data_IF_189388765310
#
_entry.id   IF_189388765310
#
_cell.length_a   1.000
_cell.length_b   1.000
_cell.length_c   1.000
_cell.angle_alpha   90.00
_cell.angle_beta   90.00
_cell.angle_gamma   90.00
#
_symmetry.space_group_name_H-M   'P 1'
#
loop_
_entity.id
_entity.type
_entity.pdbx_description
1 polymer ?
#
# COMPACT_ATOMS: atom_id res chain seq x y z
N UNK A 1 57.60 1.72 10.25
CA UNK A 1 56.83 2.95 9.71
C UNK A 1 56.04 2.29 8.72
N UNK A 2 56.36 2.06 7.49
CA UNK A 2 55.79 1.98 6.04
C UNK A 2 54.53 0.88 6.71
N UNK A 3 55.04 -0.59 7.34
CA UNK A 3 53.56 -1.63 7.41
C UNK A 3 52.49 -1.29 8.46
N UNK A 4 53.32 -0.51 9.57
CA UNK A 4 52.19 0.18 10.35
C UNK A 4 50.88 0.93 9.98
N UNK A 5 51.54 1.53 8.96
CA UNK A 5 50.26 2.90 8.22
C UNK A 5 49.58 1.71 7.23
N UNK A 6 50.01 1.08 6.66
CA UNK A 6 49.61 0.45 5.94
C UNK A 6 47.99 -1.13 6.25
N UNK A 7 48.43 -1.51 7.70
CA UNK A 7 47.61 -2.01 8.52
C UNK A 7 46.81 -1.56 8.99
N UNK A 8 46.61 0.16 9.57
CA UNK A 8 46.03 0.50 10.01
C UNK A 8 44.81 1.20 8.89
N UNK A 9 45.41 1.11 7.62
CA UNK A 9 44.15 1.49 6.35
C UNK A 9 43.25 0.21 5.86
N UNK A 10 44.23 -1.02 6.24
CA UNK A 10 43.36 -2.32 6.13
C UNK A 10 42.10 -2.62 7.42
N UNK A 11 42.80 -1.88 8.27
CA UNK A 11 41.55 -2.10 9.35
C UNK A 11 40.50 -1.21 9.81
N UNK A 12 40.92 0.07 9.16
CA UNK A 12 39.96 1.41 9.39
C UNK A 12 38.64 0.54 7.67
N UNK A 13 39.26 -0.12 6.73
CA UNK A 13 38.63 -0.57 5.27
C UNK A 13 37.15 -1.42 6.08
N UNK A 14 38.29 -2.54 6.63
CA UNK A 14 37.34 -3.55 7.34
C UNK A 14 36.22 -3.34 8.19
N UNK A 15 36.67 -2.76 9.22
CA UNK A 15 35.49 -1.82 10.15
C UNK A 15 34.38 -1.25 8.65
N UNK A 16 34.79 -0.39 7.92
CA UNK A 16 33.74 0.55 7.52
C UNK A 16 32.98 -0.35 6.20
N UNK A 17 33.50 -1.27 6.03
CA UNK A 17 32.46 -2.74 5.06
C UNK A 17 31.58 -3.47 6.48
N UNK A 18 32.28 -3.52 7.38
CA UNK A 18 31.49 -4.21 8.26
C UNK A 18 29.99 -3.36 9.19
N UNK A 19 30.57 -1.65 8.76
CA UNK A 19 29.08 -1.11 8.75
C UNK A 19 28.47 -1.31 8.10
N UNK A 20 29.22 -0.92 6.51
CA UNK A 20 27.74 -0.86 5.23
C UNK A 20 26.98 -2.41 5.51
N UNK A 21 27.81 -3.48 5.73
CA UNK A 21 26.77 -4.87 6.38
C UNK A 21 25.23 -4.40 6.42
N UNK A 22 25.63 -4.14 7.92
CA UNK A 22 24.61 -3.45 8.63
C UNK A 22 23.69 -3.40 8.18
N UNK A 23 24.43 -1.78 7.80
CA UNK A 23 23.45 -1.19 6.96
C UNK A 23 22.38 -0.97 6.27
N UNK A 24 22.80 -1.95 4.59
CA UNK A 24 22.42 -3.05 3.82
C UNK A 24 21.85 -3.65 4.24
N UNK A 25 22.07 -4.65 5.30
CA UNK A 25 20.76 -5.56 6.25
C UNK A 25 19.48 -4.81 6.96
N UNK A 26 19.94 -3.34 7.43
CA UNK A 26 18.55 -2.68 7.70
C UNK A 26 17.98 -2.00 6.76
N UNK A 27 18.07 -1.56 5.89
CA UNK A 27 17.50 -1.26 4.44
C UNK A 27 16.93 -2.44 4.17
N UNK A 28 17.42 -3.55 3.90
CA UNK A 28 16.38 -4.58 3.03
C UNK A 28 15.37 -4.83 3.62
N UNK A 29 15.76 -4.91 5.25
CA UNK A 29 14.62 -5.76 5.90
C UNK A 29 13.25 -4.70 6.18
N UNK A 30 13.34 -3.35 5.79
CA UNK A 30 12.31 -2.27 6.26
C UNK A 30 11.78 -1.91 4.59
N UNK A 31 12.60 -2.50 3.81
CA UNK A 31 12.01 -2.52 2.41
C UNK A 31 11.50 -3.68 2.38
N UNK A 32 11.45 -4.84 2.84
CA UNK A 32 10.71 -5.84 3.11
C UNK A 32 9.45 -5.50 3.51
N UNK A 33 9.44 -4.91 4.65
CA UNK A 33 8.38 -4.75 5.76
C UNK A 33 7.42 -3.82 4.60
N UNK A 34 8.30 -2.63 3.97
CA UNK A 34 7.21 -1.90 3.35
C UNK A 34 6.31 -2.76 2.23
N UNK A 35 7.32 -3.44 1.56
CA UNK A 35 6.38 -4.64 0.71
C UNK A 35 5.26 -5.37 1.11
N UNK A 36 5.61 -5.65 1.66
CA UNK A 36 4.72 -6.53 3.08
C UNK A 36 3.18 -6.03 2.90
N UNK A 37 3.87 -4.80 3.78
CA UNK A 37 2.32 -3.86 3.78
C UNK A 37 1.73 -3.02 2.95
N UNK A 38 2.64 -2.65 1.79
CA UNK A 38 1.75 -2.45 0.30
C UNK A 38 1.16 -3.45 -0.29
N UNK A 39 1.45 -4.86 -0.33
CA UNK A 39 0.98 -5.92 -0.46
C UNK A 39 -0.07 -6.48 0.28
N UNK A 40 -0.33 -5.80 1.88
CA UNK A 40 -1.28 -6.27 2.32
C UNK A 40 -2.81 -5.07 2.02
N UNK A 41 -2.06 -4.05 1.68
CA UNK A 41 -3.38 -3.04 1.56
C UNK A 41 -4.04 -3.77 -0.04
N UNK A 42 -3.00 -3.44 -1.05
CA UNK A 42 -3.47 -3.97 -2.16
C UNK A 42 -4.57 -5.07 -2.30
N UNK A 43 -4.29 -6.43 -1.52
CA UNK A 43 -5.44 -7.41 -1.01
C UNK A 43 -6.64 -6.59 -0.60
N UNK A 44 -6.12 -5.90 0.61
CA UNK A 44 -7.40 -5.25 0.98
C UNK A 44 -8.49 -4.46 -0.34
N UNK A 45 -7.88 -3.40 -0.94
CA UNK A 45 -8.52 -3.05 -1.88
C UNK A 45 -8.78 -3.86 -3.07
N UNK A 46 -8.58 -4.72 -3.04
CA UNK A 46 -8.72 -5.79 -4.49
C UNK A 46 -10.27 -6.71 -3.93
N UNK A 47 -10.17 -6.52 -2.23
CA UNK A 47 -11.76 -7.54 -1.66
C UNK A 47 -12.88 -6.77 -1.45
N UNK A 48 -13.64 -6.78 -3.02
CA UNK A 48 -14.58 -6.16 -3.07
C UNK A 48 -16.40 -6.94 -2.58
N UNK A 49 -16.13 -8.30 -2.20
CA UNK A 49 -16.72 -9.14 -0.79
C UNK A 49 -16.92 -8.31 0.49
N UNK A 50 -16.09 -7.73 0.58
CA UNK A 50 -15.55 -6.86 2.03
C UNK A 50 -16.48 -5.84 2.25
N UNK A 51 -17.68 -5.04 0.84
CA UNK A 51 -18.37 -3.74 0.84
C UNK A 51 -19.97 -4.82 1.02
N UNK A 52 -20.94 -3.80 1.58
CA UNK A 52 -22.30 -4.54 1.87
C UNK A 52 -22.39 -2.63 1.38
N UNK A 53 -23.18 -3.12 -0.10
CA UNK A 53 -23.68 -2.63 -0.58
C UNK A 53 -25.93 -2.20 -0.16
N UNK A 54 -25.91 -1.25 -0.14
CA UNK A 54 -27.28 -0.72 -0.17
C UNK A 54 -27.88 0.17 -0.58
N UNK A 55 -28.80 -0.37 -1.54
CA UNK A 55 -29.69 0.55 -2.28
C UNK A 55 -30.40 1.35 -1.97
N UNK A 56 -30.14 3.04 -2.22
CA UNK A 56 -31.18 3.72 -1.44
C UNK A 56 -32.35 4.59 -2.64
N UNK A 57 -31.90 4.64 -3.91
CA UNK A 57 -33.28 5.14 -4.80
C UNK A 57 -33.10 4.80 -6.32
N UNK A 58 -33.98 4.63 -7.01
CA UNK A 58 -34.01 4.84 -8.52
C UNK A 58 -34.25 6.15 -8.85
N UNK A 59 -33.75 6.67 -10.10
CA UNK A 59 -34.28 8.25 -10.64
C UNK A 59 -33.99 7.95 -12.13
N UNK A 60 -34.76 8.84 -13.01
CA UNK A 60 -34.24 9.15 -13.94
C UNK A 60 -33.32 10.28 -14.57
N UNK A 61 -32.25 10.43 -14.70
CA UNK A 61 -31.56 11.49 -14.58
C UNK A 61 -31.66 12.84 -16.28
N UNK A 62 -31.08 13.99 -15.87
CA UNK A 62 -31.67 15.05 -16.61
C UNK A 62 -31.55 14.37 -18.29
N UNK A 63 -30.69 13.79 -18.86
CA UNK A 63 -30.61 12.86 -19.88
C UNK A 63 -31.64 11.81 -20.81
N UNK A 64 -32.04 11.52 -19.56
CA UNK A 64 -33.46 10.25 -19.59
C UNK A 64 -32.54 9.06 -19.33
N UNK A 65 -31.83 8.84 -18.92
CA UNK A 65 -30.55 6.96 -18.41
C UNK A 65 -31.18 7.06 -17.16
N UNK A 66 -32.03 5.90 -16.75
CA UNK A 66 -32.25 5.32 -16.11
C UNK A 66 -31.09 4.83 -14.79
N UNK A 67 -31.31 5.44 -13.44
CA UNK A 67 -30.21 5.45 -12.71
C UNK A 67 -30.49 4.94 -10.93
N UNK A 68 -29.91 4.41 -10.26
CA UNK A 68 -29.62 4.01 -9.08
C UNK A 68 -28.78 4.17 -8.33
N UNK A 69 -28.92 4.47 -7.29
CA UNK A 69 -27.60 4.94 -6.15
C UNK A 69 -27.96 3.94 -5.44
N UNK A 70 -26.91 4.11 -4.37
CA UNK A 70 -26.27 2.71 -3.23
C UNK A 70 -25.18 3.10 -2.77
N UNK A 71 -25.83 3.28 -1.21
CA UNK A 71 -24.12 3.62 -0.41
C UNK A 71 -23.95 2.15 0.19
N UNK A 72 -22.95 2.44 0.13
CA UNK A 72 -21.74 1.61 0.71
C UNK A 72 -20.79 1.46 2.00
N UNK A 73 -20.37 0.60 2.53
CA UNK A 73 -19.69 0.45 3.33
C UNK A 73 -18.56 -0.38 3.77
N UNK A 74 -17.57 -0.79 3.81
CA UNK A 74 -16.65 -1.69 4.22
C UNK A 74 -16.93 -1.99 5.30
N UNK A 75 -16.86 -3.87 5.80
CA UNK A 75 -17.11 -4.67 6.38
C UNK A 75 -15.70 -4.65 7.74
N UNK A 76 -14.03 -4.52 7.05
CA UNK A 76 -13.34 -4.46 7.54
C UNK A 76 -12.68 -3.02 8.03
N UNK A 77 -13.21 -1.80 7.22
CA UNK A 77 -12.76 -0.39 7.78
C UNK A 77 -13.94 0.35 7.74
N UNK A 78 -14.45 1.01 9.07
CA UNK A 78 -15.50 1.45 9.31
C UNK A 78 -15.34 3.19 8.79
N UNK A 79 -14.11 3.23 8.45
CA UNK A 79 -13.75 4.41 8.03
C UNK A 79 -14.14 4.49 5.96
N UNK A 80 -14.22 3.47 5.27
CA UNK A 80 -14.20 3.34 4.12
C UNK A 80 -15.49 3.28 3.64
N UNK A 81 -16.67 4.37 3.56
CA UNK A 81 -17.80 4.21 3.14
C UNK A 81 -17.90 5.57 2.27
N UNK A 82 -19.53 4.99 1.51
CA UNK A 82 -19.50 6.28 0.64
C UNK A 82 -20.88 5.45 -0.82
N UNK A 83 -20.92 6.64 -1.36
CA UNK A 83 -22.07 6.43 -2.38
C UNK A 83 -21.38 5.98 -3.96
N UNK A 84 -22.64 4.83 -4.44
CA UNK A 84 -22.22 4.62 -5.83
C UNK A 84 -23.44 4.76 -6.87
N UNK A 85 -23.39 4.96 -8.04
CA UNK A 85 -24.12 5.47 -8.71
C UNK A 85 -24.29 4.67 -10.26
N UNK A 86 -25.09 3.75 -10.47
CA UNK A 86 -25.15 3.54 -11.82
C UNK A 86 -26.26 3.22 -12.56
N UNK A 87 -25.77 4.52 -13.78
CA UNK A 87 -26.82 4.80 -14.62
C UNK A 87 -26.84 3.75 -15.88
N UNK A 88 -28.20 3.43 -16.52
CA UNK A 88 -28.06 2.03 -17.62
C UNK A 88 -28.22 3.07 -18.65
N UNK A 89 -27.36 3.33 -19.35
CA UNK A 89 -27.51 3.95 -21.13
C UNK A 89 -28.02 2.84 -21.72
N UNK A 90 -28.86 3.43 -22.81
CA UNK A 90 -29.88 2.98 -23.71
C UNK A 90 -29.70 2.60 -24.91
#
# INVERSE_FOLDING_TARGET
>A
MKKIGLMIILVSLAMSFSYASKLSRFFHEHKERERAREQQQLRQDMNFADFAFRFEKRYVDERGEQCRDYVFRSRSNPYRHGYFTVCEER
#
